data_IF_183979739765
#
_entry.id   IF_183979739765
#
_cell.length_a   1.000
_cell.length_b   1.000
_cell.length_c   1.000
_cell.angle_alpha   90.00
_cell.angle_beta   90.00
_cell.angle_gamma   90.00
#
_symmetry.space_group_name_H-M   'P 1'
#
loop_
_entity.id
_entity.type
_entity.pdbx_description
1 polymer ?
#
# COMPACT_ATOMS: atom_id res chain seq x y z
N UNK A 1 5.48 11.23 -8.81
CA UNK A 1 6.02 10.42 -7.75
C UNK A 1 4.80 9.74 -7.59
N UNK A 2 5.22 8.27 -7.94
CA UNK A 2 4.50 6.98 -7.77
C UNK A 2 4.37 7.14 -6.45
N UNK A 3 2.86 6.94 -5.98
CA UNK A 3 2.81 6.41 -4.40
C UNK A 3 2.54 5.11 -4.40
N UNK A 4 3.39 4.38 -3.66
CA UNK A 4 3.05 2.82 -3.55
C UNK A 4 1.95 2.57 -2.61
N UNK A 5 1.62 1.52 -2.86
CA UNK A 5 0.69 0.87 -1.86
C UNK A 5 0.87 -0.61 -1.51
N UNK A 6 0.64 -1.50 -1.26
CA UNK A 6 0.35 -2.34 -0.23
C UNK A 6 0.81 -3.38 -1.84
N UNK A 7 0.16 -3.29 -2.52
CA UNK A 7 -0.29 -4.26 -3.79
C UNK A 7 0.70 -3.37 -4.64
N UNK A 8 1.10 -2.05 -5.19
CA UNK A 8 2.72 -2.20 -5.48
C UNK A 8 3.43 -2.73 -5.05
N UNK A 9 3.82 -2.19 -3.56
CA UNK A 9 5.24 -3.21 -2.96
C UNK A 9 5.03 -4.39 -3.11
N UNK A 10 4.44 -5.13 -3.06
CA UNK A 10 3.98 -6.64 -3.08
C UNK A 10 4.40 -6.95 -4.70
N UNK A 11 4.00 -6.60 -5.23
CA UNK A 11 4.63 -6.77 -7.30
C UNK A 11 6.03 -6.23 -7.10
N UNK A 12 6.45 -5.38 -6.52
CA UNK A 12 7.65 -4.75 -6.91
C UNK A 12 8.78 -5.94 -6.10
N UNK A 13 8.43 -6.21 -4.83
CA UNK A 13 9.45 -6.90 -4.19
C UNK A 13 9.03 -8.14 -4.51
N UNK A 14 8.35 -8.76 -5.03
CA UNK A 14 8.18 -10.01 -6.15
C UNK A 14 9.41 -10.36 -7.37
N UNK A 15 9.27 -9.18 -7.47
CA UNK A 15 9.67 -8.79 -9.54
C UNK A 15 11.29 -8.87 -8.90
N UNK A 16 11.46 -8.11 -7.67
CA UNK A 16 12.85 -8.01 -7.54
C UNK A 16 13.56 -9.73 -7.24
N UNK A 17 12.88 -10.29 -6.90
CA UNK A 17 13.17 -11.58 -6.37
C UNK A 17 13.40 -12.68 -7.52
N UNK A 18 12.59 -12.53 -8.74
CA UNK A 18 12.97 -13.34 -9.93
C UNK A 18 14.69 -13.21 -10.31
N UNK A 19 14.77 -14.70 -11.06
CA UNK A 19 16.49 -14.92 -12.11
C UNK A 19 16.74 -14.02 -12.07
N UNK A 20 15.86 -12.89 -13.34
CA UNK A 20 16.31 -11.88 -14.15
C UNK A 20 17.05 -10.81 -13.32
N UNK A 21 16.61 -10.64 -12.03
CA UNK A 21 17.12 -9.81 -11.10
C UNK A 21 18.52 -9.98 -10.64
N UNK A 22 17.99 -11.32 -9.50
CA UNK A 22 18.86 -11.71 -8.51
C UNK A 22 19.60 -13.04 -9.15
N UNK A 23 19.23 -13.85 -10.13
CA UNK A 23 19.67 -14.80 -10.46
C UNK A 23 21.48 -14.95 -11.40
N UNK A 24 21.56 -16.08 -11.48
CA UNK A 24 23.06 -16.01 -12.22
C UNK A 24 22.91 -15.45 -13.08
N UNK A 25 23.79 -14.27 -13.33
CA UNK A 25 23.80 -13.33 -14.88
C UNK A 25 22.27 -12.58 -15.12
N UNK A 26 21.66 -12.49 -13.45
CA UNK A 26 20.74 -11.36 -13.64
C UNK A 26 21.70 -10.49 -13.68
N UNK A 27 20.28 -8.85 -13.75
CA UNK A 27 20.69 -7.62 -14.01
C UNK A 27 21.92 -7.11 -12.66
N UNK A 28 21.35 -7.45 -11.88
CA UNK A 28 21.95 -7.20 -10.63
C UNK A 28 23.17 -8.36 -9.73
N UNK A 29 23.61 -8.97 -10.74
CA UNK A 29 24.25 -9.98 -10.39
C UNK A 29 25.87 -8.89 -10.18
N UNK A 30 26.68 -9.78 -9.33
CA UNK A 30 27.92 -8.81 -8.79
C UNK A 30 27.54 -7.44 -8.11
N UNK A 31 26.29 -6.78 -8.22
CA UNK A 31 25.95 -5.74 -7.53
C UNK A 31 26.28 -5.64 -5.48
N UNK A 32 26.64 -5.27 -4.99
CA UNK A 32 26.94 -5.26 -3.44
C UNK A 32 25.09 -4.84 -3.06
N UNK A 33 24.96 -5.49 -1.85
CA UNK A 33 23.81 -5.04 -0.82
C UNK A 33 23.13 -3.79 -0.89
N UNK A 34 24.50 -3.20 -0.63
CA UNK A 34 23.85 -1.35 -0.65
C UNK A 34 23.47 -0.33 -1.85
N UNK A 35 24.35 -1.17 -3.41
CA UNK A 35 23.74 -0.88 -4.50
C UNK A 35 22.67 -1.17 -4.85
N UNK A 36 22.42 -2.18 -4.53
CA UNK A 36 20.76 -2.78 -5.31
C UNK A 36 20.13 -2.33 -3.41
N UNK A 37 19.91 -1.91 -2.58
CA UNK A 37 19.08 -1.33 -1.83
C UNK A 37 19.10 0.09 -2.47
N UNK A 38 19.75 0.64 -2.82
CA UNK A 38 20.05 2.39 -2.96
C UNK A 38 19.22 1.81 -4.49
N UNK A 39 19.27 0.84 -5.65
CA UNK A 39 18.49 0.86 -6.62
C UNK A 39 16.40 0.88 -6.28
N UNK A 40 16.54 -0.29 -5.32
CA UNK A 40 14.69 -0.53 -4.92
C UNK A 40 14.76 0.41 -4.32
N UNK A 41 15.19 1.48 -3.53
CA UNK A 41 14.89 2.81 -2.93
C UNK A 41 14.36 3.95 -3.93
N UNK A 42 15.06 3.99 -4.82
CA UNK A 42 15.03 4.97 -6.34
C UNK A 42 13.87 4.38 -6.61
N UNK A 43 13.42 3.12 -7.20
CA UNK A 43 12.53 2.23 -7.55
C UNK A 43 11.34 2.54 -6.79
N UNK A 44 11.61 2.54 -5.80
CA UNK A 44 10.04 2.42 -4.69
C UNK A 44 9.78 3.73 -4.20
N UNK A 45 10.77 4.67 -4.77
CA UNK A 45 10.70 6.72 -4.61
C UNK A 45 10.33 6.74 -3.00
N UNK A 46 11.12 5.66 -2.23
CA UNK A 46 11.36 5.65 -0.45
C UNK A 46 12.66 6.28 -0.17
N UNK A 47 12.92 6.86 0.98
CA UNK A 47 14.37 7.18 1.78
C UNK A 47 15.24 6.36 1.40
N UNK A 48 14.76 4.88 1.47
CA UNK A 48 15.22 3.63 1.42
C UNK A 48 14.11 2.38 0.99
N UNK A 49 14.75 1.03 0.98
CA UNK A 49 14.15 0.01 0.50
C UNK A 49 13.00 -0.20 1.51
N UNK A 50 13.29 0.10 2.81
CA UNK A 50 12.69 -0.70 4.64
C UNK A 50 11.25 -0.89 3.62
N UNK A 51 10.83 0.84 3.57
CA UNK A 51 9.42 1.29 3.27
C UNK A 51 8.16 -0.05 2.71
N UNK A 52 8.67 -0.28 1.33
CA UNK A 52 8.30 -0.96 0.90
C UNK A 52 8.04 -2.36 1.07
N UNK A 53 9.43 -3.05 1.88
CA UNK A 53 9.19 -4.00 2.48
C UNK A 53 8.87 -4.34 3.91
N UNK A 54 8.45 -3.32 4.79
CA UNK A 54 7.82 -3.29 5.49
C UNK A 54 6.33 -3.27 5.59
N UNK A 55 5.76 -2.81 3.89
CA UNK A 55 4.12 -2.88 3.54
C UNK A 55 4.13 -3.92 3.42
N UNK A 56 5.53 -4.95 2.69
CA UNK A 56 5.03 -6.76 2.66
C UNK A 56 5.46 -7.28 3.88
N UNK A 57 5.57 -6.93 4.43
CA UNK A 57 5.90 -7.65 5.78
C UNK A 57 4.92 -7.32 6.54
N UNK A 58 4.13 -6.35 6.62
CA UNK A 58 3.30 -6.08 7.75
C UNK A 58 1.26 -6.52 7.36
N UNK A 59 1.66 -6.32 6.33
CA UNK A 59 0.35 -6.62 5.10
C UNK A 59 0.24 -7.52 3.47
N UNK A 60 1.77 -7.71 3.40
CA UNK A 60 1.25 -9.05 2.42
C UNK A 60 1.25 -10.66 2.84
N UNK A 61 0.57 -11.45 3.03
CA UNK A 61 0.70 -12.23 3.86
C UNK A 61 0.76 -13.57 2.39
N UNK A 62 1.79 -14.23 2.76
CA UNK A 62 2.64 -15.23 1.68
C UNK A 62 2.54 -14.80 0.50
N UNK A 63 3.06 -13.61 -0.10
CA UNK A 63 2.98 -12.74 -1.45
C UNK A 63 1.53 -12.39 -2.02
N UNK A 64 0.81 -12.47 -0.90
CA UNK A 64 -0.68 -11.97 -1.49
C UNK A 64 -0.83 -10.29 -0.74
N UNK A 65 -0.97 -9.39 -1.65
CA UNK A 65 -1.06 -7.99 -1.43
C UNK A 65 -2.77 -7.89 -0.53
N UNK A 66 -2.82 -7.05 0.35
CA UNK A 66 -4.17 -6.54 0.81
C UNK A 66 -4.95 -7.66 1.81
N UNK A 67 -4.32 -8.86 1.70
CA UNK A 67 -4.89 -10.13 2.38
C UNK A 67 -3.98 -10.36 3.99
N UNK A 68 -4.10 -9.09 4.58
CA UNK A 68 -3.40 -9.84 5.95
C UNK A 68 -4.97 -9.45 7.01
N UNK A 69 -4.68 -10.21 7.79
CA UNK A 69 -5.44 -9.96 8.55
C UNK A 69 -4.44 -10.10 10.42
N UNK A 70 -4.03 -8.62 10.86
CA UNK A 70 -3.38 -8.81 12.27
C UNK A 70 -3.92 -8.72 12.96
N UNK A 71 -4.27 -9.79 13.64
CA UNK A 71 -4.67 -10.04 14.87
C UNK A 71 -4.15 -10.06 16.36
N UNK A 72 -4.58 -9.16 17.24
CA UNK A 72 -3.97 -8.76 18.77
C UNK A 72 -4.40 -10.27 19.49
N UNK A 73 -3.32 -11.14 19.76
CA UNK A 73 -3.31 -11.98 21.12
C UNK A 73 -2.67 -11.71 21.82
N UNK A 74 -3.37 -11.67 23.10
CA UNK A 74 -3.35 -11.39 24.47
C UNK A 74 -3.40 -10.28 25.21
N UNK A 75 -3.12 -9.79 26.23
CA UNK A 75 -3.81 -8.51 26.95
C UNK A 75 -2.94 -7.34 26.28
N UNK A 76 -3.03 -6.56 26.07
CA UNK A 76 -2.69 -5.11 24.88
C UNK A 76 -0.93 -4.98 25.64
N UNK A 77 -0.43 -5.44 26.42
CA UNK A 77 0.90 -5.44 27.06
C UNK A 77 1.40 -6.52 26.50
N UNK A 78 1.10 -7.50 26.02
CA UNK A 78 2.58 -8.50 25.52
C UNK A 78 1.98 -9.09 24.19
N UNK A 79 0.76 -8.73 23.44
CA UNK A 79 0.31 -9.46 22.54
C UNK A 79 1.15 -9.32 21.18
N UNK A 80 0.72 -10.31 20.62
CA UNK A 80 1.43 -10.60 18.90
C UNK A 80 0.64 -10.40 17.90
N UNK A 81 0.85 -9.82 17.14
CA UNK A 81 0.62 -9.73 16.09
C UNK A 81 0.29 -11.37 15.30
N UNK A 82 -1.01 -11.82 14.59
CA UNK A 82 -0.86 -12.73 13.89
C UNK A 82 -1.32 -12.72 12.45
N UNK A 83 -0.84 -13.14 11.70
CA UNK A 83 -1.22 -12.98 10.03
C UNK A 83 -2.28 -14.32 10.44
N UNK A 84 -3.67 -13.80 9.29
CA UNK A 84 -4.04 -15.08 8.97
C UNK A 84 -3.80 -15.95 8.69
N UNK A 85 -3.64 -17.21 8.45
CA UNK A 85 -2.96 -18.03 7.69
C UNK A 85 -3.60 -18.29 6.26
N UNK A 86 -4.92 -17.74 6.18
CA UNK A 86 -6.03 -18.13 5.24
C UNK A 86 -6.04 -16.79 4.22
N UNK A 87 -5.16 -16.50 3.19
CA UNK A 87 -5.77 -15.13 2.55
C UNK A 87 -7.61 -14.89 2.25
N UNK A 88 -8.13 -15.87 1.85
CA UNK A 88 -9.57 -15.33 1.43
C UNK A 88 -10.73 -15.67 2.72
N UNK A 89 -9.69 -15.35 4.36
CA UNK A 89 -11.11 -16.17 5.23
C UNK A 89 -10.07 -14.76 6.74
N UNK A 90 -10.62 -13.82 6.34
CA UNK A 90 -10.06 -13.18 7.41
C UNK A 90 -10.96 -12.67 8.16
N UNK A 91 -12.09 -13.04 7.97
CA UNK A 91 -13.75 -13.19 8.90
C UNK A 91 -13.53 -14.10 10.16
N UNK A 92 -12.64 -15.40 9.93
CA UNK A 92 -12.73 -16.07 10.72
C UNK A 92 -13.76 -17.05 11.27
N UNK A 93 -14.53 -17.11 9.76
CA UNK A 93 -15.79 -17.92 9.26
C UNK A 93 -15.71 -19.53 9.66
N UNK A 94 -16.18 -20.58 9.91
CA UNK A 94 -16.04 -21.79 9.49
C UNK A 94 -15.66 -22.32 8.14
N UNK A 95 -14.39 -22.73 7.59
CA UNK A 95 -14.38 -22.81 6.50
C UNK A 95 -15.52 -23.46 5.09
N UNK A 96 -16.03 -24.07 5.37
CA UNK A 96 -17.47 -24.49 4.73
C UNK A 96 -18.74 -23.16 4.62
N UNK A 97 -18.26 -22.05 5.10
CA UNK A 97 -19.02 -20.76 5.12
C UNK A 97 -17.97 -19.38 4.16
N UNK A 98 -17.27 -20.03 4.00
CA UNK A 98 -15.87 -19.07 3.10
C UNK A 98 -15.37 -19.73 1.89
N UNK A 99 -15.63 -18.45 0.92
CA UNK A 99 -15.14 -18.74 -0.09
C UNK A 99 -13.83 -19.52 -0.69
N UNK A 100 -13.43 -20.80 -1.10
CA UNK A 100 -12.35 -21.64 -1.89
C UNK A 100 -11.80 -21.48 -2.70
N UNK A 101 -10.99 -21.05 -3.63
CA UNK A 101 -10.84 -21.40 -5.30
C UNK A 101 -10.41 -22.35 -5.26
N UNK A 102 -10.23 -23.51 -4.18
CA UNK A 102 -9.94 -25.17 -4.45
C UNK A 102 -11.50 -26.03 -4.37
N UNK A 103 -12.26 -24.90 -4.08
CA UNK A 103 -13.38 -26.09 -3.43
C UNK A 103 -14.63 -25.37 -4.76
N UNK A 104 -15.27 -25.50 -5.79
CA UNK A 104 -16.17 -25.04 -6.73
C UNK A 104 -17.17 -25.10 -5.89
N UNK A 105 -17.89 -25.51 -4.86
CA UNK A 105 -18.67 -25.74 -4.57
C UNK A 105 -19.21 -24.22 -3.45
N UNK A 106 -18.33 -23.60 -3.12
CA UNK A 106 -17.87 -22.89 -2.34
C UNK A 106 -17.62 -21.16 -3.10
N UNK A 107 -18.29 -21.44 -4.29
CA UNK A 107 -18.17 -20.12 -4.96
C UNK A 107 -18.89 -19.22 -4.94
N UNK A 108 -20.40 -19.71 -4.55
CA UNK A 108 -20.92 -18.70 -4.29
C UNK A 108 -20.98 -17.96 -2.60
N UNK A 109 -20.08 -18.04 -2.01
CA UNK A 109 -19.91 -18.04 -0.74
C UNK A 109 -18.72 -16.74 -0.88
N UNK A 110 -18.89 -15.58 0.59
CA UNK A 110 -18.07 -14.63 0.42
C UNK A 110 -16.64 -14.86 0.58
N UNK A 111 -15.91 -13.57 -0.23
CA UNK A 111 -14.53 -13.83 0.28
C UNK A 111 -14.39 -12.62 1.18
N UNK A 112 -13.50 -13.00 2.20
CA UNK A 112 -13.40 -12.57 3.64
C UNK A 112 -11.96 -11.69 3.06
N UNK A 113 -11.44 -10.94 2.65
CA UNK A 113 -10.41 -10.27 2.43
C UNK A 113 -10.46 -9.00 2.15
N UNK A 114 -9.64 -8.48 2.05
CA UNK A 114 -9.23 -6.67 2.55
C UNK A 114 -10.19 -5.98 1.01
N UNK A 115 -10.31 -6.62 -0.03
CA UNK A 115 -11.07 -6.14 -1.38
C UNK A 115 -12.07 -6.50 -1.19
N UNK A 116 -12.88 -7.44 -0.48
CA UNK A 116 -14.38 -7.56 -0.52
C UNK A 116 -15.01 -6.95 0.48
N UNK A 117 -14.32 -6.12 1.81
CA UNK A 117 -14.84 -5.28 2.69
C UNK A 117 -16.05 -4.29 2.18
N UNK A 118 -15.45 -3.55 0.58
CA UNK A 118 -16.35 -3.02 0.60
C UNK A 118 -17.49 -3.31 -0.82
N UNK A 119 -17.71 -4.64 -1.17
CA UNK A 119 -18.75 -5.03 -1.98
C UNK A 119 -20.13 -4.38 -1.70
N UNK A 120 -20.68 -3.83 -0.58
CA UNK A 120 -21.77 -3.08 0.03
C UNK A 120 -21.87 -1.59 -0.52
N UNK A 121 -20.63 -1.49 -0.94
CA UNK A 121 -20.11 0.05 -1.63
C UNK A 121 -20.09 0.48 -2.95
N UNK A 122 -19.44 -0.52 -3.66
CA UNK A 122 -19.37 -0.49 -4.80
C UNK A 122 -20.04 -1.71 -5.63
N UNK A 123 -20.12 -2.81 -4.73
CA UNK A 123 -20.91 -3.81 -5.41
C UNK A 123 -19.92 -4.72 -6.23
N UNK A 124 -20.78 -6.33 -6.62
CA UNK A 124 -19.97 -6.98 -7.12
C UNK A 124 -20.34 -7.23 -8.30
N UNK A 125 -19.10 -7.94 -9.25
CA UNK A 125 -18.71 -8.39 -10.73
C UNK A 125 -20.81 -9.33 -11.03
N UNK A 126 -20.87 -9.06 -11.83
CA UNK A 126 -22.18 -9.35 -12.23
C UNK A 126 -21.90 -10.81 -12.54
N UNK A 127 -23.39 -11.96 -11.97
CA UNK A 127 -22.78 -13.10 -11.92
C UNK A 127 -22.01 -13.87 -10.49
N UNK A 128 -21.46 -13.03 -9.68
CA UNK A 128 -20.14 -13.01 -8.90
C UNK A 128 -21.01 -12.83 -7.26
N UNK A 129 -20.48 -13.19 -6.42
CA UNK A 129 -20.06 -12.55 -5.14
C UNK A 129 -19.39 -11.85 -4.61
N UNK A 130 -17.93 -11.78 -5.61
CA UNK A 130 -16.95 -11.34 -5.35
C UNK A 130 -17.27 -9.79 -6.25
N UNK A 131 -16.29 -8.70 -4.97
CA UNK A 131 -16.44 -7.73 -5.01
C UNK A 131 -16.08 -6.93 -6.50
N UNK A 132 -16.41 -5.90 -7.06
CA UNK A 132 -15.42 -5.03 -8.02
C UNK A 132 -14.06 -4.64 -7.66
N UNK A 133 -13.38 -4.43 -8.94
CA UNK A 133 -11.96 -3.72 -8.21
C UNK A 133 -11.78 -2.52 -8.50
N UNK A 134 -11.32 -1.67 -7.71
CA UNK A 134 -11.25 -0.48 -7.82
C UNK A 134 -9.38 0.16 -8.12
N UNK A 135 -8.25 -1.13 -8.14
CA UNK A 135 -7.09 -1.39 -7.80
C UNK A 135 -6.64 -1.33 -9.87
N UNK A 136 -5.50 -0.15 -10.08
CA UNK A 136 -5.51 -0.26 -11.51
C UNK A 136 -3.89 0.33 -11.33
N UNK A 137 -2.91 -0.25 -12.12
CA UNK A 137 -1.66 -0.41 -12.29
C UNK A 137 -1.52 -0.29 -13.85
N UNK A 138 -2.46 -0.33 -14.47
CA UNK A 138 -2.31 -0.32 -16.11
C UNK A 138 -1.35 0.98 -16.42
N UNK A 139 -0.52 1.59 -16.90
CA UNK A 139 0.17 2.14 -17.28
C UNK A 139 0.76 2.76 -16.44
N UNK A 140 1.08 1.92 -15.39
CA UNK A 140 1.96 2.54 -14.58
C UNK A 140 3.52 2.50 -14.68
N UNK A 141 4.45 2.84 -14.78
CA UNK A 141 5.66 3.07 -15.21
C UNK A 141 6.83 2.81 -13.94
N UNK A 142 7.01 1.84 -13.64
CA UNK A 142 7.54 1.51 -12.21
C UNK A 142 9.05 1.71 -12.50
N UNK A 143 9.52 2.39 -11.83
CA UNK A 143 11.25 2.69 -11.45
C UNK A 143 11.37 3.86 -12.75
N UNK A 144 10.43 4.73 -13.41
CA UNK A 144 10.78 5.54 -14.44
C UNK A 144 11.57 7.00 -13.45
N UNK A 145 10.86 7.23 -12.37
CA UNK A 145 12.06 8.26 -11.84
C UNK A 145 13.26 7.81 -11.90
N UNK A 146 13.68 6.55 -11.27
CA UNK A 146 15.13 5.83 -11.04
C UNK A 146 15.53 5.79 -12.42
N UNK A 147 14.81 5.15 -13.60
CA UNK A 147 15.60 5.59 -14.91
C UNK A 147 15.99 7.17 -15.51
N UNK A 148 15.65 8.06 -15.22
CA UNK A 148 15.46 9.59 -15.36
C UNK A 148 17.30 9.83 -14.63
N UNK A 149 16.88 9.30 -13.24
CA UNK A 149 18.19 10.08 -13.01
C UNK A 149 19.42 9.13 -12.56
N UNK A 150 18.90 8.13 -13.57
CA UNK A 150 20.46 7.42 -14.37
C UNK A 150 20.93 6.47 -13.01
N UNK A 151 19.93 6.15 -11.97
CA UNK A 151 20.21 5.00 -10.73
C UNK A 151 19.86 3.59 -11.68
N UNK A 152 18.92 3.34 -12.38
CA UNK A 152 18.71 2.56 -13.15
C UNK A 152 19.04 2.14 -14.44
N UNK A 153 19.50 1.45 -14.94
CA UNK A 153 19.63 1.34 -16.80
C UNK A 153 17.98 1.12 -17.42
N UNK A 154 18.13 1.58 -18.97
CA UNK A 154 16.96 0.74 -19.60
C UNK A 154 16.59 -0.43 -19.45
N UNK A 155 17.65 -1.49 -19.76
CA UNK A 155 17.18 -2.72 -19.18
C UNK A 155 16.55 -3.23 -18.16
N UNK A 156 17.10 -3.13 -16.97
CA UNK A 156 16.88 -2.89 -15.65
C UNK A 156 14.75 -2.31 -15.27
N UNK A 157 15.02 -1.43 -16.16
CA UNK A 157 13.65 -0.55 -16.04
C UNK A 157 12.74 -0.84 -16.99
N UNK A 158 13.06 -1.86 -18.26
CA UNK A 158 12.27 -2.64 -19.28
C UNK A 158 12.22 -3.98 -18.35
N UNK A 159 12.55 -4.41 -17.97
CA UNK A 159 12.37 -5.84 -17.22
C UNK A 159 12.03 -5.72 -16.05
N UNK A 160 11.78 -4.69 -15.47
CA UNK A 160 11.21 -4.44 -14.16
C UNK A 160 9.39 -4.98 -14.67
N UNK A 161 9.23 -3.75 -15.52
CA UNK A 161 8.01 -3.39 -15.96
C UNK A 161 7.53 -4.75 -16.46
N UNK A 162 8.01 -5.31 -17.41
CA UNK A 162 7.77 -6.96 -17.60
C UNK A 162 7.49 -7.96 -16.64
N UNK A 163 7.79 -7.65 -15.42
CA UNK A 163 8.05 -8.54 -14.75
C UNK A 163 6.54 -8.43 -13.54
N UNK A 164 7.10 -7.02 -13.23
CA UNK A 164 5.75 -6.25 -12.40
C UNK A 164 4.25 -7.00 -12.89
N UNK A 165 3.59 -7.60 -12.34
CA UNK A 165 2.08 -7.91 -13.16
C UNK A 165 0.74 -7.28 -12.28
N UNK A 166 -0.23 -8.06 -11.73
CA UNK A 166 -1.16 -7.32 -11.18
C UNK A 166 -1.91 -8.39 -9.80
N UNK A 167 -2.76 -7.84 -9.29
CA UNK A 167 -3.04 -9.07 -8.11
C UNK A 167 -5.04 -8.74 -8.46
N UNK A 168 -5.57 -10.53 -8.84
CA UNK A 168 -6.50 -10.56 -9.10
C UNK A 168 -7.40 -10.68 -7.66
N UNK A 169 -8.84 -10.73 -7.94
CA UNK A 169 -10.00 -10.45 -6.35
C UNK A 169 -9.75 -11.57 -5.79
N UNK A 170 -8.66 -13.22 -6.07
CA UNK A 170 -9.00 -13.76 -4.84
C UNK A 170 -7.37 -13.16 -3.82
N UNK A 171 -6.53 -11.96 -4.08
CA UNK A 171 -5.57 -11.37 -4.33
C UNK A 171 -4.05 -12.37 -4.33
N UNK A 172 -3.89 -13.13 -5.75
CA UNK A 172 -2.85 -13.69 -6.00
C UNK A 172 -2.26 -12.51 -7.18
N UNK A 173 -1.00 -12.41 -6.64
CA UNK A 173 -0.07 -12.18 -8.18
C UNK A 173 -0.82 -12.91 -9.76
N UNK A 174 -0.41 -11.89 -10.53
CA UNK A 174 -1.03 -12.04 -11.86
C UNK A 174 0.38 -11.70 -13.18
N UNK A 175 0.44 -12.06 -13.75
CA UNK A 175 1.53 -11.84 -14.92
C UNK A 175 0.73 -10.26 -15.37
N UNK A 176 -0.45 -10.41 -15.68
CA UNK A 176 -1.65 -9.12 -16.02
C UNK A 176 -1.65 -8.32 -15.13
N UNK A 177 -1.62 -6.83 -15.71
CA UNK A 177 -1.66 -5.83 -14.64
C UNK A 177 -3.24 -5.70 -14.49
N UNK A 178 -3.58 -5.05 -13.25
CA UNK A 178 -4.64 -4.71 -12.39
C UNK A 178 -5.26 -3.62 -13.31
N UNK A 179 -6.86 -3.85 -13.83
CA UNK A 179 -7.34 -2.96 -14.70
C UNK A 179 -8.97 -3.05 -13.68
N UNK A 180 -9.18 -1.34 -13.13
CA UNK A 180 -10.02 -1.34 -12.11
C UNK A 180 -11.54 -1.42 -13.06
N UNK A 181 -12.47 -1.97 -12.22
CA UNK A 181 -13.76 -2.00 -12.80
C UNK A 181 -14.42 -0.19 -12.47
N UNK A 182 -14.60 0.09 -13.74
CA UNK A 182 -14.61 1.72 -14.14
C UNK A 182 -16.14 2.15 -13.14
N UNK A 183 -17.08 1.49 -13.14
CA UNK A 183 -18.43 1.91 -12.31
C UNK A 183 -17.98 1.85 -10.63
N UNK A 184 -16.86 0.72 -9.75
CA UNK A 184 -16.69 1.01 -8.88
C UNK A 184 -15.72 1.88 -7.98
N UNK A 185 -15.02 2.19 -9.54
CA UNK A 185 -13.62 3.26 -9.41
C UNK A 185 -14.50 4.63 -8.85
N UNK A 186 -15.87 4.83 -9.84
CA UNK A 186 -16.69 6.43 -9.72
C UNK A 186 -17.25 6.20 -8.47
N UNK A 187 -17.54 4.83 -8.27
CA UNK A 187 -18.55 4.60 -6.93
C UNK A 187 -17.58 5.08 -5.91
N UNK A 188 -16.19 5.10 -5.53
CA UNK A 188 -15.00 4.80 -4.70
C UNK A 188 -15.02 6.23 -4.03
N UNK A 189 -14.82 6.96 -5.86
CA UNK A 189 -14.83 8.14 -5.51
C UNK A 189 -15.84 9.16 -5.14
N UNK A 190 -17.38 9.02 -5.60
CA UNK A 190 -18.77 9.42 -5.06
C UNK A 190 -19.03 9.28 -3.39
N UNK A 191 -18.48 7.90 -3.06
CA UNK A 191 -18.46 7.89 -1.81
C UNK A 191 -18.17 8.02 -0.96
N UNK A 192 -16.67 8.87 -0.77
CA UNK A 192 -16.14 9.38 0.09
C UNK A 192 -14.94 8.62 0.76
N UNK A 193 -15.13 7.71 0.22
CA UNK A 193 -13.94 6.01 0.39
C UNK A 193 -12.52 6.81 -0.03
N UNK A 194 -12.32 7.60 -1.22
CA UNK A 194 -11.25 8.23 -1.51
C UNK A 194 -11.40 9.26 -0.95
N UNK A 195 -10.50 10.34 -0.30
CA UNK A 195 -10.90 11.83 0.28
C UNK A 195 -10.58 12.64 -0.96
N UNK A 196 -11.38 13.18 -1.66
CA UNK A 196 -11.25 14.10 -2.78
C UNK A 196 -11.11 15.23 -2.17
N UNK A 197 -10.32 16.48 -2.63
CA UNK A 197 -9.62 17.44 -2.07
C UNK A 197 -11.60 18.66 -2.18
N UNK A 198 -12.16 18.41 -2.29
CA UNK A 198 -13.77 18.81 -2.97
C UNK A 198 -14.34 19.18 -1.37
N UNK A 199 -14.39 18.34 -0.92
CA UNK A 199 -14.68 18.30 0.89
C UNK A 199 -13.75 19.28 1.99
N UNK A 200 -12.54 18.32 1.65
CA UNK A 200 -11.58 18.61 2.92
C UNK A 200 -11.36 20.39 2.40
N UNK A 201 -11.44 21.25 1.34
CA UNK A 201 -10.96 22.51 1.21
C UNK A 201 -12.09 23.35 1.97
N UNK A 202 -12.77 22.90 2.08
CA UNK A 202 -13.75 23.38 3.27
C UNK A 202 -13.78 23.55 4.58
N UNK A 203 -12.79 22.32 5.22
CA UNK A 203 -12.65 22.21 6.62
C UNK A 203 -11.34 22.71 7.10
N UNK A 204 -11.56 22.99 8.32
CA UNK A 204 -9.97 23.43 9.14
C UNK A 204 -9.83 21.98 9.59
N UNK A 205 -8.43 21.72 8.85
CA UNK A 205 -7.74 20.25 9.21
C UNK A 205 -6.45 20.63 10.12
N UNK A 206 -6.03 20.16 11.28
CA UNK A 206 -4.73 19.96 11.96
C UNK A 206 -4.27 18.53 11.43
N UNK A 207 -3.45 18.18 10.21
CA UNK A 207 -2.78 17.07 10.50
C UNK A 207 -1.84 16.31 10.89
N UNK A 208 -1.83 15.63 11.73
CA UNK A 208 -0.90 15.18 13.00
C UNK A 208 -0.20 13.77 12.08
N UNK A 209 1.52 14.19 12.07
CA UNK A 209 2.29 13.25 11.10
C UNK A 209 3.34 12.99 12.01
N UNK A 210 3.42 11.70 12.90
CA UNK A 210 5.21 11.53 12.86
C UNK A 210 5.72 10.78 11.60
N UNK A 211 7.51 11.45 12.08
CA UNK A 211 8.41 10.73 11.36
C UNK A 211 8.36 8.91 10.77
N UNK A 212 8.10 8.06 9.82
CA UNK A 212 7.43 7.11 9.11
C UNK A 212 7.97 5.95 8.25
N UNK A 213 8.70 7.04 7.08
CA UNK A 213 9.43 7.53 5.99
C UNK A 213 10.02 5.77 6.13
N UNK A 214 11.50 5.91 6.94
CA UNK A 214 12.03 4.72 6.87
C UNK A 214 12.53 4.71 8.20
N UNK A 215 13.17 3.27 8.54
CA UNK A 215 13.77 2.75 9.82
C UNK A 215 15.08 3.27 9.78
N UNK A 216 15.95 3.25 8.85
CA UNK A 216 17.68 3.50 8.73
C UNK A 216 17.92 5.05 8.94
N UNK A 217 17.01 5.99 8.63
CA UNK A 217 17.46 6.97 9.31
C UNK A 217 16.98 7.75 10.09
N UNK A 218 16.01 6.85 11.02
CA UNK A 218 15.97 7.17 12.24
C UNK A 218 16.88 6.63 13.90
N UNK A 219 16.71 7.72 14.53
CA UNK A 219 18.18 7.66 15.07
C UNK A 219 17.75 6.71 16.26
N UNK A 220 18.47 5.38 16.48
CA UNK A 220 18.61 4.54 17.87
C UNK A 220 17.36 4.53 18.55
N UNK A 221 16.57 3.79 18.71
CA UNK A 221 15.79 3.56 20.16
C UNK A 221 14.10 4.91 20.07
N UNK A 222 14.56 5.75 19.15
CA UNK A 222 13.55 6.40 18.73
C UNK A 222 12.27 5.92 17.88
N UNK A 223 13.07 4.47 17.05
CA UNK A 223 11.85 3.74 17.01
C UNK A 223 11.74 1.88 16.87
N UNK A 224 10.48 2.26 17.66
CA UNK A 224 10.03 1.06 17.93
C UNK A 224 9.90 -0.26 17.03
N UNK A 225 10.37 -1.50 16.78
CA UNK A 225 10.34 -2.10 16.49
C UNK A 225 8.94 -2.17 15.49
N UNK A 226 8.45 -1.38 14.44
CA UNK A 226 7.19 -1.59 13.57
C UNK A 226 8.05 -0.98 12.46
N UNK A 227 7.31 -1.88 10.84
CA UNK A 227 7.16 -1.33 9.82
C UNK A 227 7.24 0.95 9.61
N UNK A 228 7.73 1.25 8.84
CA UNK A 228 7.70 2.16 8.43
C UNK A 228 6.30 2.37 7.29
N UNK A 229 5.25 2.39 7.62
CA UNK A 229 3.99 2.36 6.77
C UNK A 229 3.35 3.62 6.92
N UNK A 230 3.12 4.96 7.52
CA UNK A 230 2.78 6.16 7.45
C UNK A 230 3.24 6.97 6.98
N UNK A 231 3.34 6.95 5.78
CA UNK A 231 4.67 7.63 5.37
C UNK A 231 4.10 8.93 5.15
N UNK A 232 4.93 9.97 5.00
CA UNK A 232 4.61 11.65 4.88
C UNK A 232 4.07 12.02 3.93
N UNK A 233 4.58 11.54 2.62
CA UNK A 233 3.86 11.95 1.45
C UNK A 233 2.39 11.73 1.51
N UNK A 234 1.46 10.72 2.23
CA UNK A 234 0.03 10.90 2.24
C UNK A 234 -0.42 11.94 2.69
N UNK A 235 -0.06 13.54 3.82
CA UNK A 235 0.05 14.11 3.89
C UNK A 235 -0.40 15.33 3.05
N UNK A 236 1.06 15.20 2.35
CA UNK A 236 1.01 15.89 0.83
C UNK A 236 0.29 15.43 -0.25
N UNK A 237 0.26 14.23 -0.24
CA UNK A 237 -1.21 13.94 -1.73
C UNK A 237 -2.53 14.66 -1.22
N UNK A 238 -2.77 14.30 0.26
CA UNK A 238 -3.98 15.08 0.40
C UNK A 238 -3.99 16.75 0.11
N UNK A 239 -2.97 17.20 0.63
CA UNK A 239 -3.04 18.92 0.60
C UNK A 239 -2.84 19.06 -1.04
N UNK A 240 -2.10 18.44 -1.94
CA UNK A 240 -2.43 18.74 -3.08
C UNK A 240 -3.97 18.68 -3.68
N UNK A 241 -4.41 17.46 -3.18
CA UNK A 241 -6.06 17.74 -3.97
C UNK A 241 -6.36 18.64 -3.29
N UNK A 242 -6.21 18.88 -1.95
CA UNK A 242 -7.16 20.54 -1.44
C UNK A 242 -6.66 21.60 -2.49
N UNK A 243 -5.57 21.86 -2.69
CA UNK A 243 -4.94 22.70 -3.70
C UNK A 243 -6.10 22.60 -4.99
N UNK A 244 -5.96 21.67 -5.59
CA UNK A 244 -6.51 21.15 -6.64
C UNK A 244 -8.01 21.80 -6.98
N UNK A 245 -8.80 21.36 -6.00
CA UNK A 245 -9.98 22.01 -5.57
C UNK A 245 -10.33 23.48 -4.87
N UNK A 246 -9.49 23.73 -4.53
CA UNK A 246 -9.40 25.25 -3.66
C UNK A 246 -9.62 26.30 -4.52
N UNK A 247 -10.71 27.22 -4.62
CA UNK A 247 -10.91 28.13 -5.04
C UNK A 247 -9.84 29.37 -5.21
N UNK A 248 -8.82 29.45 -4.00
CA UNK A 248 -8.24 29.76 -4.14
C UNK A 248 -6.53 29.52 -4.24
N UNK A 249 -6.23 28.41 -4.95
CA UNK A 249 -5.41 27.36 -5.21
C UNK A 249 -4.45 27.12 -3.99
N UNK A 250 -5.18 27.25 -2.99
CA UNK A 250 -3.95 27.30 -1.83
C UNK A 250 -4.53 25.88 -0.86
N UNK A 251 -4.20 25.63 -0.09
CA UNK A 251 -4.60 24.63 0.94
C UNK A 251 -3.77 25.32 2.57
N UNK A 252 -4.54 26.61 2.70
CA UNK A 252 -4.57 27.24 4.27
C UNK A 252 -4.81 26.82 4.73
N UNK A 253 -6.28 25.75 5.02
CA UNK A 253 -6.82 25.45 6.43
C UNK A 253 -6.64 23.77 6.62
N UNK A 254 -5.01 23.86 5.86
CA UNK A 254 -4.61 22.45 6.56
C UNK A 254 -2.93 22.85 7.42
N UNK A 255 -3.50 22.92 8.61
CA UNK A 255 -1.66 22.84 9.03
C UNK A 255 -1.58 21.32 9.13
N UNK A 256 -0.04 21.10 8.86
CA UNK A 256 0.66 20.12 8.76
C UNK A 256 1.63 20.22 10.33
N UNK A 257 1.55 19.49 11.46
CA UNK A 257 2.49 19.24 12.12
C UNK A 257 3.24 18.10 12.35
N UNK A 258 3.99 17.89 12.10
CA UNK A 258 5.25 16.78 12.10
C UNK A 258 6.34 16.52 13.07
N UNK A 259 6.15 15.34 13.40
CA UNK A 259 7.43 15.50 15.10
C UNK A 259 7.89 14.16 14.59
N UNK A 260 9.02 13.82 16.08
CA UNK A 260 9.19 12.22 15.65
C UNK A 260 8.17 11.19 16.12
N UNK A 261 8.22 9.75 15.52
CA UNK A 261 7.22 9.02 15.83
C UNK A 261 6.87 9.07 17.31
N UNK A 262 8.07 8.82 18.18
CA UNK A 262 7.51 8.35 19.77
C UNK A 262 6.82 9.56 20.50
N UNK A 263 6.71 10.24 19.87
CA UNK A 263 5.51 11.92 20.53
C UNK A 263 4.14 11.64 20.31
N UNK A 264 3.44 10.93 19.42
CA UNK A 264 2.03 10.57 19.21
C UNK A 264 0.91 11.05 19.97
N UNK A 265 1.36 10.94 21.80
CA UNK A 265 0.14 11.37 22.27
C UNK A 265 0.57 13.29 22.83
N UNK A 266 1.49 13.95 23.14
CA UNK A 266 1.53 15.41 22.76
C UNK A 266 1.30 15.76 22.11
N UNK A 267 1.53 15.74 20.55
CA UNK A 267 0.87 16.40 19.89
C UNK A 267 -0.61 15.80 19.97
N UNK A 268 -1.15 14.98 19.85
CA UNK A 268 -2.47 14.62 19.53
C UNK A 268 -3.30 15.40 20.76
N UNK A 269 -2.84 16.10 21.94
CA UNK A 269 -3.56 16.67 22.62
C UNK A 269 -3.74 18.27 22.37
N UNK A 270 -2.19 18.44 21.94
CA UNK A 270 -1.90 19.73 21.15
C UNK A 270 -2.88 20.38 20.18
N UNK A 271 -3.47 18.92 19.56
CA UNK A 271 -3.96 19.69 18.37
C UNK A 271 -5.45 19.59 18.66
N UNK A 272 -6.21 18.98 19.71
CA UNK A 272 -7.23 19.06 20.13
C UNK A 272 -7.27 20.68 21.10
N UNK A 273 -6.20 20.80 21.66
CA UNK A 273 -6.65 22.28 21.68
C UNK A 273 -6.66 23.29 20.77
N UNK A 274 -5.91 23.04 20.09
CA UNK A 274 -5.98 24.25 18.89
C UNK A 274 -6.93 24.04 17.75
N UNK A 275 -7.74 23.18 17.90
CA UNK A 275 -9.06 23.18 16.92
C UNK A 275 -10.27 23.74 17.69
#
# INVERSE_FOLDING_TARGET
TTTMEVGDCVLLVEAYQKPAFIGAGGLWAGLTQAQINARKAAINGHPDQSACHAWVNAFGSNGKAGVYFQRFVGNGTTGAILQSPNPTNNCELPSSAVYDPTRPETFHLPRCNAWNWAVNIWGTVPGSVAAQDTRDNVGVQYGLKALRDGVIGAEEFVTLNELVGGIDRDSNPRAQRSTADLGALETAYRSGIVASGRQLARMAIIDLRGWDDSNVTVPPGLNPPGAPIHHQWFSWAVRDRIVAESAAGDARNQALWRFARTGLAAPGTLGLEAF
#
